data_IF_247740896822
#
_entry.id   IF_247740896822
#
_cell.length_a   1.000
_cell.length_b   1.000
_cell.length_c   1.000
_cell.angle_alpha   90.00
_cell.angle_beta   90.00
_cell.angle_gamma   90.00
#
_symmetry.space_group_name_H-M   'P 1'
#
loop_
_entity.id
_entity.type
_entity.pdbx_description
1 polymer ?
#
# COMPACT_ATOMS: atom_id res chain seq x y z
N UNK A 1 -7.46 -6.27 -22.32
CA UNK A 1 -7.45 -5.26 -21.66
C UNK A 1 -6.87 -3.89 -22.07
N UNK A 2 -7.63 -3.26 -21.77
CA UNK A 2 -6.63 -1.74 -21.92
C UNK A 2 -5.60 -1.21 -20.71
N UNK A 3 -5.05 -0.27 -21.06
CA UNK A 3 -5.00 0.94 -20.16
C UNK A 3 -5.85 1.54 -19.99
N UNK A 4 -7.06 1.33 -20.61
CA UNK A 4 -7.90 2.68 -20.31
C UNK A 4 -8.70 2.23 -18.68
N UNK A 5 -8.44 0.86 -18.36
CA UNK A 5 -8.61 0.35 -16.69
C UNK A 5 -8.26 0.97 -16.11
N UNK A 6 -6.97 1.19 -15.81
CA UNK A 6 -5.85 1.64 -15.05
C UNK A 6 -6.31 3.45 -14.61
N UNK A 7 -7.03 3.67 -13.17
CA UNK A 7 -7.69 4.98 -13.16
C UNK A 7 -7.15 5.75 -11.94
N UNK A 8 -7.40 6.91 -11.52
CA UNK A 8 -6.97 7.16 -9.91
C UNK A 8 -8.12 6.35 -9.20
N UNK A 9 -7.05 6.26 -7.86
CA UNK A 9 -8.21 5.79 -6.91
C UNK A 9 -7.34 6.13 -5.69
N UNK A 10 -8.33 5.80 -4.50
CA UNK A 10 -7.59 6.07 -3.16
C UNK A 10 -8.26 5.39 -2.26
N UNK A 11 -7.86 5.07 -0.96
CA UNK A 11 -8.41 4.23 -0.01
C UNK A 11 -8.15 4.91 1.37
N UNK A 12 -8.94 5.23 2.49
CA UNK A 12 -8.72 5.14 3.77
C UNK A 12 -8.81 7.22 3.84
N UNK A 13 -8.77 7.12 4.96
CA UNK A 13 -9.61 8.65 5.38
C UNK A 13 -8.43 10.34 5.02
N UNK A 14 -9.05 10.81 4.98
CA UNK A 14 -8.24 12.04 4.71
C UNK A 14 -8.44 13.18 6.20
N UNK A 15 -7.63 14.31 6.14
CA UNK A 15 -7.93 14.89 7.26
C UNK A 15 -7.27 14.99 8.72
N UNK A 16 -7.57 16.41 8.88
CA UNK A 16 -6.41 16.63 10.11
C UNK A 16 -6.51 16.00 11.28
N UNK A 17 -7.47 15.68 11.49
CA UNK A 17 -8.69 14.54 12.40
C UNK A 17 -8.25 13.43 12.87
N UNK A 18 -7.45 12.59 11.39
CA UNK A 18 -7.43 11.27 11.44
C UNK A 18 -6.39 10.49 11.82
N UNK A 19 -6.44 9.86 13.15
CA UNK A 19 -5.48 9.14 13.97
C UNK A 19 -5.28 7.67 13.75
N UNK A 20 -4.00 7.11 13.49
CA UNK A 20 -3.66 5.27 13.84
C UNK A 20 -4.26 4.80 12.65
N UNK A 21 -4.42 5.51 11.20
CA UNK A 21 -4.78 5.14 9.90
C UNK A 21 -4.12 5.99 9.12
N UNK A 22 -4.24 5.37 7.58
CA UNK A 22 -3.33 6.09 6.66
C UNK A 22 -4.35 6.53 5.24
N UNK A 23 -3.45 7.23 4.56
CA UNK A 23 -4.79 8.09 3.35
C UNK A 23 -3.58 7.19 2.01
N UNK A 24 -4.16 6.53 1.16
CA UNK A 24 -3.15 6.56 -0.08
C UNK A 24 -3.83 6.76 -1.22
N UNK A 25 -3.39 7.48 -2.29
CA UNK A 25 -4.01 8.06 -3.20
C UNK A 25 -2.74 7.33 -4.63
N UNK A 26 -3.68 7.23 -5.67
CA UNK A 26 -2.70 6.45 -6.92
C UNK A 26 -2.93 6.97 -7.96
N UNK A 27 -2.37 7.79 -8.30
CA UNK A 27 -2.34 8.62 -9.90
C UNK A 27 -1.58 7.69 -10.75
N UNK A 28 -2.48 7.95 -12.14
CA UNK A 28 -1.60 7.06 -13.43
C UNK A 28 -0.72 8.10 -13.59
N UNK A 29 0.44 7.30 -14.64
CA UNK A 29 1.11 8.44 -15.36
C UNK A 29 2.41 7.39 -15.91
N UNK A 30 2.69 8.17 -17.38
CA UNK A 30 4.05 7.48 -17.89
C UNK A 30 5.21 7.77 -17.10
N UNK A 31 5.31 7.85 -16.12
CA UNK A 31 6.43 7.75 -15.53
C UNK A 31 7.00 6.87 -15.00
N UNK A 32 7.99 6.41 -14.19
CA UNK A 32 8.05 5.25 -13.38
C UNK A 32 7.68 5.86 -11.89
N UNK A 33 7.39 4.55 -11.26
CA UNK A 33 6.44 4.35 -10.01
C UNK A 33 6.85 5.58 -9.07
N UNK A 34 6.24 6.79 -8.54
CA UNK A 34 7.11 7.70 -7.38
C UNK A 34 6.20 7.23 -6.30
N UNK A 35 6.70 7.01 -5.02
CA UNK A 35 6.36 7.14 -3.56
C UNK A 35 6.48 8.07 -2.68
N UNK A 36 5.54 9.05 -2.46
CA UNK A 36 5.68 10.34 -2.01
C UNK A 36 4.99 9.98 -0.36
N UNK A 37 5.75 9.83 0.79
CA UNK A 37 4.99 10.02 1.62
C UNK A 37 5.53 11.33 2.78
N UNK A 38 4.29 11.18 3.33
CA UNK A 38 4.21 12.30 4.67
C UNK A 38 4.11 11.80 5.85
N UNK A 39 4.10 11.68 6.89
CA UNK A 39 3.72 10.87 7.87
C UNK A 39 4.23 11.98 9.18
N UNK A 40 3.30 12.12 10.12
CA UNK A 40 3.17 12.72 11.39
C UNK A 40 4.61 11.86 12.43
N UNK A 41 4.86 10.74 11.80
CA UNK A 41 6.06 9.96 12.42
C UNK A 41 7.06 9.43 11.59
N UNK A 42 7.61 10.18 10.30
CA UNK A 42 8.36 10.02 9.39
C UNK A 42 9.47 9.64 10.01
N UNK A 43 10.07 10.59 10.96
CA UNK A 43 11.60 10.51 10.85
C UNK A 43 11.98 9.20 11.75
N UNK A 44 10.83 8.81 12.67
CA UNK A 44 11.42 7.54 13.05
C UNK A 44 11.01 6.05 12.11
N UNK A 45 9.51 6.34 11.43
CA UNK A 45 9.24 5.11 10.65
C UNK A 45 9.29 5.37 8.85
N UNK A 46 9.58 6.26 8.28
CA UNK A 46 9.25 6.75 6.81
C UNK A 46 9.50 5.31 6.23
N UNK A 47 10.91 4.87 6.35
CA UNK A 47 11.31 3.63 5.70
C UNK A 47 10.83 2.47 6.09
N UNK A 48 10.41 2.38 6.95
CA UNK A 48 9.35 1.28 7.02
C UNK A 48 8.01 1.23 6.54
N UNK A 49 7.49 2.74 6.34
CA UNK A 49 6.40 2.40 5.50
C UNK A 49 6.39 3.03 4.14
N UNK A 50 7.11 3.54 3.55
CA UNK A 50 7.41 3.14 2.06
C UNK A 50 7.94 1.91 1.99
N UNK A 51 8.53 0.79 2.33
CA UNK A 51 8.53 -0.39 2.06
C UNK A 51 7.36 -0.94 2.04
N UNK A 52 6.81 -1.09 2.93
CA UNK A 52 5.08 -1.47 3.35
C UNK A 52 4.88 -1.59 2.18
N UNK A 53 4.75 0.12 1.25
CA UNK A 53 4.16 0.75 -0.02
C UNK A 53 4.66 -0.13 -1.00
N UNK A 54 5.36 -0.04 -1.54
CA UNK A 54 6.77 -0.95 -1.93
C UNK A 54 6.39 -2.11 -2.28
N UNK A 55 6.51 -2.61 -0.93
CA UNK A 55 6.16 -4.26 -1.16
C UNK A 55 4.54 -4.92 -1.88
N UNK A 56 3.76 -4.08 -1.78
CA UNK A 56 2.69 -4.04 -2.29
C UNK A 56 2.26 -3.80 -4.06
N UNK A 57 2.94 -2.52 -4.12
CA UNK A 57 2.97 -1.93 -5.73
C UNK A 57 3.86 -3.16 -6.12
N UNK A 58 5.08 -3.55 -5.68
CA UNK A 58 5.90 -4.61 -6.60
C UNK A 58 4.59 -6.20 -6.45
N UNK A 59 4.18 -6.55 -5.47
CA UNK A 59 3.50 -7.54 -5.56
C UNK A 59 2.16 -7.50 -6.95
N UNK A 60 1.64 -6.76 -7.53
CA UNK A 60 0.69 -5.64 -8.35
C UNK A 60 1.55 -5.37 -9.09
N UNK A 61 2.97 -5.71 -8.94
CA UNK A 61 3.36 -5.13 -11.03
C UNK A 61 3.23 -3.73 -11.07
N UNK A 62 3.25 -2.97 -10.44
CA UNK A 62 2.92 -1.23 -10.12
C UNK A 62 4.34 -0.85 -10.51
N UNK A 63 4.39 -0.64 -11.74
CA UNK A 63 5.89 0.61 -12.31
C UNK A 63 5.57 1.80 -12.74
N UNK A 64 4.33 2.42 -13.09
CA UNK A 64 4.33 3.41 -13.10
C UNK A 64 3.67 4.44 -12.33
N UNK A 65 3.22 5.63 -12.48
CA UNK A 65 2.20 6.59 -11.40
C UNK A 65 3.20 6.89 -10.52
N UNK A 66 1.91 7.41 -9.32
CA UNK A 66 2.80 8.00 -8.10
C UNK A 66 1.37 7.50 -7.17
N UNK A 67 2.16 7.21 -6.08
CA UNK A 67 1.45 6.46 -4.63
C UNK A 67 1.85 7.91 -3.87
N UNK A 68 0.75 8.57 -3.47
CA UNK A 68 0.91 9.47 -2.48
C UNK A 68 0.07 8.87 -0.92
N UNK A 69 1.26 8.85 0.29
CA UNK A 69 0.85 8.18 1.19
C UNK A 69 0.58 9.25 2.38
N UNK A 70 -0.63 9.78 3.26
CA UNK A 70 -0.08 10.51 4.51
C UNK A 70 -1.05 9.39 5.18
N UNK A 71 -0.10 9.65 6.17
CA UNK A 71 0.12 8.48 7.36
C UNK A 71 0.32 9.32 8.61
N UNK A 72 -0.85 8.81 8.94
CA UNK A 72 -1.19 9.39 10.70
C UNK A 72 -1.35 8.19 11.57
N UNK A 73 -0.04 7.71 11.65
CA UNK A 73 0.46 6.47 12.91
C UNK A 73 -0.31 5.30 12.55
N UNK A 74 -0.45 4.73 11.11
CA UNK A 74 -1.00 3.45 10.97
C UNK A 74 -0.06 2.42 11.69
N UNK A 75 -0.69 1.52 11.71
CA UNK A 75 -0.35 -0.15 11.74
C UNK A 75 0.35 -0.69 10.80
N UNK A 76 1.70 -1.49 10.28
CA UNK A 76 2.27 -1.92 8.82
C UNK A 76 0.98 -2.28 8.44
N UNK A 77 0.07 -3.29 8.95
CA UNK A 77 -1.07 -3.91 7.97
C UNK A 77 -2.06 -2.98 8.03
N UNK A 78 -2.29 -2.31 8.58
CA UNK A 78 -3.37 -1.23 8.25
C UNK A 78 -2.98 0.03 6.32
N UNK A 79 -1.85 -0.37 6.65
CA UNK A 79 -0.63 0.30 5.64
C UNK A 79 -0.96 -0.52 4.29
N UNK A 80 -0.68 -1.68 4.42
CA UNK A 80 -0.68 -2.50 3.49
C UNK A 80 -2.07 -2.90 2.97
N UNK A 81 -3.43 -2.87 4.14
CA UNK A 81 -4.33 -3.04 3.79
C UNK A 81 -4.98 -1.83 3.12
N UNK A 82 -4.39 -0.58 2.93
CA UNK A 82 -5.25 0.79 2.19
C UNK A 82 -4.34 0.86 0.72
N UNK A 83 -3.13 0.02 0.83
CA UNK A 83 -2.31 0.31 -0.26
C UNK A 83 -3.06 -0.63 -1.03
N UNK A 84 -2.80 -1.88 -0.87
CA UNK A 84 -3.90 -3.02 -1.69
C UNK A 84 -5.33 -2.36 -2.15
N UNK A 85 -5.61 -1.61 -1.25
CA UNK A 85 -6.95 -1.66 -2.02
C UNK A 85 -7.70 -0.28 -2.65
N UNK A 86 -6.47 0.39 -2.59
CA UNK A 86 -6.18 1.75 -3.82
C UNK A 86 -5.81 1.15 -4.61
N UNK A 87 -5.11 0.14 -5.17
CA UNK A 87 -4.20 -0.57 -6.17
C UNK A 87 -5.54 -1.18 -7.11
N UNK A 88 -6.46 -2.09 -5.93
CA UNK A 88 -7.22 -2.97 -6.92
C UNK A 88 -8.36 -2.00 -7.26
N UNK A 89 -8.93 -0.89 -6.39
CA UNK A 89 -9.65 0.39 -6.83
C UNK A 89 -9.42 0.96 -8.49
N UNK A 90 -8.08 1.05 -8.31
CA UNK A 90 -7.40 1.16 -9.45
C UNK A 90 -7.25 0.83 -10.89
N UNK A 91 -7.66 -0.79 -10.39
CA UNK A 91 -7.86 -1.55 -11.93
C UNK A 91 -6.58 -2.85 -11.41
N UNK A 92 -5.69 -2.26 -10.75
CA UNK A 92 -4.48 -3.81 -11.13
C UNK A 92 -5.15 -5.13 -10.26
N UNK A 93 -4.47 -5.76 -10.53
CA UNK A 93 -4.96 -7.27 -9.79
C UNK A 93 -3.74 -7.77 -8.89
N UNK A 94 -4.05 -8.33 -8.17
CA UNK A 94 -2.84 -9.12 -7.56
C UNK A 94 -2.85 -9.83 -6.05
N UNK A 95 -2.13 -10.80 -5.34
CA UNK A 95 -2.37 -11.05 -4.00
C UNK A 95 -2.71 -10.29 -3.16
N UNK A 96 -3.50 -10.88 -2.05
CA UNK A 96 -3.80 -11.00 -0.85
C UNK A 96 -2.45 -10.43 -0.18
N UNK A 97 -1.74 -9.17 0.71
CA UNK A 97 -1.16 -9.08 1.17
C UNK A 97 -0.56 -9.20 2.69
N UNK A 98 0.50 -9.26 3.40
CA UNK A 98 0.00 -9.62 4.68
C UNK A 98 1.25 -9.29 5.52
N UNK A 99 1.62 -8.58 6.62
CA UNK A 99 2.21 -8.38 7.02
C UNK A 99 3.27 -9.19 7.31
N UNK A 100 4.33 -8.97 7.35
CA UNK A 100 5.41 -10.24 7.63
C UNK A 100 5.52 -11.37 8.93
N UNK A 101 5.07 -10.25 9.74
CA UNK A 101 5.07 -11.66 11.39
C UNK A 101 3.20 -11.92 11.27
N UNK A 102 2.48 -12.21 9.90
CA UNK A 102 1.04 -12.30 10.50
C UNK A 102 0.75 -13.52 10.44
N UNK A 103 0.06 -13.62 11.22
CA UNK A 103 -0.48 -15.65 11.66
C UNK A 103 -0.52 -15.70 9.96
N UNK A 104 0.12 -17.44 9.84
CA UNK A 104 -0.40 -18.34 8.73
C UNK A 104 0.83 -18.15 7.41
N UNK A 105 1.13 -16.97 7.91
CA UNK A 105 2.30 -16.32 6.65
C UNK A 105 3.81 -17.20 6.79
N UNK A 106 4.14 -17.47 7.79
CA UNK A 106 5.72 -17.66 8.37
C UNK A 106 5.68 -19.77 8.50
N UNK A 107 4.07 -19.58 8.60
CA UNK A 107 3.61 -21.05 8.80
C UNK A 107 4.49 -21.77 7.58
N UNK A 108 4.75 -22.49 8.02
CA UNK A 108 5.57 -23.51 6.84
C UNK A 108 4.75 -24.17 6.65
N UNK A 109 4.56 -23.62 6.49
CA UNK A 109 3.32 -23.47 6.30
C UNK A 109 3.34 -24.59 6.87
N UNK A 110 2.23 -24.72 7.18
CA UNK A 110 1.61 -25.56 7.61
C UNK A 110 1.22 -25.92 7.47
N UNK A 111 0.81 -25.75 7.06
CA UNK A 111 0.71 -25.87 6.55
C UNK A 111 0.48 -26.53 5.89
N UNK A 112 0.92 -26.53 5.98
CA UNK A 112 1.40 -26.79 5.63
C UNK A 112 1.53 -27.18 6.39
N UNK A 113 0.56 -27.94 6.65
CA UNK A 113 1.44 -27.83 7.29
C UNK A 113 1.19 -28.59 7.52
N UNK A 114 1.11 -28.63 7.82
CA UNK A 114 0.67 -28.87 7.81
C UNK A 114 0.63 -29.05 8.21
#
# INVERSE_FOLDING_TARGET
MTDSEIRPASAGPQGETVRSDVNVVFEPSSEALAIDLTSKVDYLYGDSITAAVRRVADAFAVDHGRLTVTDAGALEWVILARTETCLRRAGFEGPEILPEDAPGKGEPRRRERL
#
